data_IF_432116764067
#
_entry.id   IF_432116764067
#
_cell.length_a   1.000
_cell.length_b   1.000
_cell.length_c   1.000
_cell.angle_alpha   90.00
_cell.angle_beta   90.00
_cell.angle_gamma   90.00
#
_symmetry.space_group_name_H-M   'P 1'
#
loop_
_entity.id
_entity.type
_entity.pdbx_description
1 polymer ?
#
# COMPACT_ATOMS: atom_id res chain seq x y z
N UNK A 1 5.73 11.42 -12.23
CA UNK A 1 5.71 10.54 -10.60
C UNK A 1 4.65 11.50 -9.91
N UNK A 2 3.25 11.41 -9.54
CA UNK A 2 2.36 12.12 -9.00
C UNK A 2 2.49 11.93 -7.58
N UNK A 3 1.72 12.36 -6.37
CA UNK A 3 1.98 12.73 -5.04
C UNK A 3 1.37 11.37 -4.56
N UNK A 4 0.44 10.82 -4.86
CA UNK A 4 -0.16 9.49 -4.46
C UNK A 4 0.49 8.41 -5.17
N UNK A 5 1.15 8.24 -6.25
CA UNK A 5 1.76 7.00 -6.34
C UNK A 5 3.31 7.13 -6.02
N UNK A 6 3.71 8.35 -5.12
CA UNK A 6 4.67 8.20 -4.34
C UNK A 6 4.63 7.78 -3.11
N UNK A 7 2.98 8.26 -2.50
CA UNK A 7 2.56 7.48 -1.08
C UNK A 7 2.45 6.01 -1.13
N UNK A 8 1.82 5.41 -2.65
CA UNK A 8 1.90 4.15 -2.67
C UNK A 8 3.03 3.52 -2.68
N UNK A 9 4.32 3.91 -3.79
CA UNK A 9 5.50 3.46 -3.14
C UNK A 9 5.99 3.18 -2.05
N UNK A 10 6.19 4.29 -1.60
CA UNK A 10 6.61 4.45 0.31
C UNK A 10 5.83 3.01 1.04
N UNK A 11 4.59 2.98 0.80
CA UNK A 11 3.88 2.45 1.71
C UNK A 11 3.50 0.89 1.33
N UNK A 12 3.75 0.74 -0.27
CA UNK A 12 4.32 -0.70 -0.79
C UNK A 12 6.17 -1.41 -0.30
N UNK A 13 7.39 -0.30 -0.15
CA UNK A 13 8.20 -0.62 0.42
C UNK A 13 8.65 -1.08 2.25
N UNK A 14 7.50 -0.17 3.23
CA UNK A 14 7.53 -0.19 3.95
C UNK A 14 6.53 -0.97 4.76
N UNK A 15 5.70 -1.56 4.28
CA UNK A 15 5.25 -2.77 4.41
C UNK A 15 3.26 -2.74 5.33
N UNK A 16 2.81 -1.53 4.23
CA UNK A 16 1.31 -1.32 4.38
C UNK A 16 0.69 -0.50 5.46
N UNK A 17 1.59 0.22 6.54
CA UNK A 17 0.92 1.01 7.57
C UNK A 17 2.30 2.06 7.52
N UNK A 18 2.02 3.34 7.57
CA UNK A 18 2.82 4.39 7.81
C UNK A 18 2.21 5.79 8.74
N UNK A 19 2.92 6.81 9.00
CA UNK A 19 2.29 8.06 9.93
C UNK A 19 2.52 9.12 8.61
N UNK A 20 1.21 9.92 8.46
CA UNK A 20 1.54 11.19 7.06
C UNK A 20 3.16 11.59 7.74
N UNK A 21 3.57 11.56 8.70
CA UNK A 21 5.18 12.15 8.51
C UNK A 21 6.41 11.33 8.30
N UNK A 22 6.31 10.21 8.37
CA UNK A 22 6.69 9.31 8.37
C UNK A 22 7.05 9.44 6.53
N UNK A 23 5.76 9.02 5.77
CA UNK A 23 5.54 9.16 4.43
C UNK A 23 6.11 10.64 4.05
N UNK A 24 6.05 11.54 4.62
CA UNK A 24 6.72 12.82 4.33
C UNK A 24 8.34 12.46 4.32
N UNK A 25 9.06 12.13 5.23
CA UNK A 25 10.34 12.42 5.51
C UNK A 25 11.13 11.36 4.37
N UNK A 26 9.87 10.12 4.42
CA UNK A 26 10.81 8.91 3.10
C UNK A 26 10.64 9.38 1.71
N UNK A 27 9.59 10.30 1.30
CA UNK A 27 9.44 10.80 0.13
C UNK A 27 10.40 12.15 -0.21
N UNK A 28 10.92 12.89 0.70
CA UNK A 28 11.67 13.90 1.01
C UNK A 28 13.42 13.55 0.98
N UNK A 29 13.28 12.51 1.49
CA UNK A 29 14.64 11.89 1.62
C UNK A 29 14.73 11.09 0.56
N UNK A 30 14.14 10.29 -0.31
CA UNK A 30 14.24 10.00 -1.54
C UNK A 30 13.97 10.58 -2.81
N UNK A 31 13.70 12.02 -2.75
CA UNK A 31 13.48 12.47 -3.47
C UNK A 31 12.30 12.82 -4.46
N UNK A 32 11.56 11.73 -4.50
CA UNK A 32 10.58 10.89 -4.91
C UNK A 32 8.92 12.02 -5.23
N UNK A 33 8.73 13.06 -4.94
CA UNK A 33 7.80 14.21 -5.36
C UNK A 33 8.97 15.55 -4.81
N UNK A 34 9.18 16.51 -5.80
CA UNK A 34 9.71 17.29 -5.61
C UNK A 34 8.86 18.19 -6.71
N UNK A 35 8.60 19.65 -5.15
CA UNK A 35 7.70 20.74 -5.91
C UNK A 35 8.23 21.15 -6.75
N UNK A 36 8.12 21.85 -7.96
CA UNK A 36 8.67 22.94 -8.79
C UNK A 36 9.42 23.99 -7.92
N UNK A 37 9.49 24.60 -7.19
CA UNK A 37 9.74 25.45 -5.93
C UNK A 37 10.77 24.90 -5.17
N UNK A 38 11.06 23.60 -5.04
CA UNK A 38 12.01 22.38 -4.19
C UNK A 38 11.81 22.44 -2.98
N UNK A 39 10.41 22.72 -3.19
CA UNK A 39 10.52 22.61 -1.42
C UNK A 39 10.01 21.56 -0.77
N UNK A 40 10.09 21.09 -0.17
CA UNK A 40 10.49 19.76 0.94
C UNK A 40 8.21 19.47 1.11
N UNK A 41 7.58 18.21 0.88
CA UNK A 41 6.55 17.16 0.75
C UNK A 41 6.24 17.52 2.41
N UNK A 42 4.88 18.63 2.76
CA UNK A 42 4.25 18.29 3.86
C UNK A 42 3.78 17.52 4.37
N UNK A 43 3.36 16.60 5.90
CA UNK A 43 2.29 15.93 5.85
C UNK A 43 1.27 16.36 5.79
N UNK A 44 1.11 17.46 6.02
CA UNK A 44 -0.96 18.47 5.69
C UNK A 44 -0.82 18.04 3.86
N UNK A 45 -0.07 17.67 3.04
CA UNK A 45 -0.47 17.69 1.97
C UNK A 45 -0.92 16.28 1.67
N UNK A 46 -0.14 15.38 1.83
CA UNK A 46 -0.09 13.74 2.00
C UNK A 46 -1.72 13.27 3.22
N UNK A 47 -1.70 14.42 3.93
CA UNK A 47 -3.00 13.80 4.86
C UNK A 47 -4.10 14.60 3.49
N UNK A 48 -4.12 15.46 3.32
CA UNK A 48 -5.22 16.25 2.44
C UNK A 48 -5.52 15.34 1.07
N UNK A 49 -4.74 14.52 0.63
CA UNK A 49 -4.60 14.00 -0.51
C UNK A 49 -4.99 12.00 -0.02
N UNK A 50 -4.54 11.58 1.24
CA UNK A 50 -4.97 10.51 1.72
C UNK A 50 -6.52 10.37 1.43
N UNK A 51 -7.11 11.81 2.41
CA UNK A 51 -8.77 11.78 2.72
C UNK A 51 -9.17 12.13 0.96
N UNK A 52 -8.90 12.57 0.09
CA UNK A 52 -9.70 12.22 -0.96
C UNK A 52 -9.85 11.17 -2.19
N UNK A 53 -9.14 10.00 -1.15
CA UNK A 53 -8.60 8.66 -1.87
C UNK A 53 -9.10 7.63 -1.10
N UNK A 54 -9.67 7.56 -0.37
CA UNK A 54 -10.24 6.50 0.25
C UNK A 54 -10.52 5.23 0.09
N UNK A 55 -10.27 4.95 -1.39
CA UNK A 55 -10.59 3.90 -2.01
C UNK A 55 -9.03 3.46 -2.48
N UNK A 56 -8.33 4.05 -1.81
CA UNK A 56 -6.56 3.85 -2.25
C UNK A 56 -6.05 3.66 -1.01
N UNK A 57 -6.48 4.38 0.00
CA UNK A 57 -5.66 4.90 1.70
C UNK A 57 -6.75 4.45 2.36
N UNK A 58 -6.82 3.72 3.37
CA UNK A 58 -7.41 3.60 4.32
C UNK A 58 -6.70 4.26 5.99
N UNK A 59 -7.26 5.22 6.28
CA UNK A 59 -7.03 5.99 7.58
C UNK A 59 -7.09 6.14 8.88
N UNK A 60 -6.57 6.07 9.86
CA UNK A 60 -6.79 5.57 11.35
C UNK A 60 -6.17 6.82 11.74
N UNK A 61 -6.84 7.91 11.30
CA UNK A 61 -6.39 8.93 12.36
C UNK A 61 -5.03 9.87 11.44
N UNK A 62 -3.31 9.65 12.42
CA UNK A 62 -2.78 10.16 11.76
C UNK A 62 -2.03 8.89 10.88
N UNK A 63 -2.49 7.99 10.76
CA UNK A 63 -1.65 6.78 10.38
C UNK A 63 -2.68 6.33 9.59
N UNK A 64 -2.01 5.83 8.08
CA UNK A 64 -2.43 5.26 6.36
C UNK A 64 -1.74 4.12 6.30
N UNK A 65 -2.92 3.48 6.02
CA UNK A 65 -2.59 2.37 5.47
C UNK A 65 -2.83 2.32 4.28
N UNK A 66 -2.42 0.96 3.28
CA UNK A 66 -2.60 0.83 2.29
C UNK A 66 -3.42 0.12 1.60
N UNK A 67 -4.94 0.77 1.65
CA UNK A 67 -5.65 -0.14 1.26
C UNK A 67 -6.09 -0.83 -0.16
N UNK A 68 -5.11 -1.40 -0.37
CA UNK A 68 -5.04 -2.49 -1.60
C UNK A 68 -6.22 -3.98 -0.94
N UNK A 69 -7.26 -3.49 -1.70
CA UNK A 69 -8.48 -4.54 -1.16
C UNK A 69 -7.36 -5.97 -2.37
N UNK A 70 -7.17 -7.21 -1.12
CA UNK A 70 -6.84 -8.16 -1.31
C UNK A 70 -7.03 -8.62 -2.74
N UNK A 71 -6.41 -8.82 -3.01
CA UNK A 71 -5.60 -9.93 -4.44
C UNK A 71 -4.31 -9.48 -4.45
N UNK A 72 -3.43 -10.71 -3.73
CA UNK A 72 -4.48 -11.86 -3.82
C UNK A 72 -3.80 -13.08 -2.70
N UNK A 73 -4.82 -13.62 -1.78
CA UNK A 73 -4.72 -14.94 -1.24
C UNK A 73 -5.39 -15.92 -1.89
N UNK A 74 -4.44 -16.41 -3.14
CA UNK A 74 -4.86 -17.78 -3.41
C UNK A 74 -4.65 -18.50 -2.20
N UNK A 75 -5.33 -18.82 -1.61
CA UNK A 75 -6.00 -20.11 -0.97
C UNK A 75 -6.80 -20.55 -1.28
N UNK A 76 -6.50 -21.11 -2.47
CA UNK A 76 -7.30 -22.61 -2.86
C UNK A 76 -7.10 -22.80 -4.30
N UNK A 77 -6.08 -23.77 -4.47
CA UNK A 77 -6.30 -25.07 -4.79
C UNK A 77 -5.47 -26.28 -4.30
N UNK A 78 -5.88 -26.79 -3.71
CA UNK A 78 -6.33 -28.22 -3.33
C UNK A 78 -5.63 -29.35 -4.01
N UNK A 79 -4.60 -29.19 -3.74
CA UNK A 79 -3.62 -30.20 -4.10
C UNK A 79 -4.47 -32.11 -3.72
N UNK A 80 -5.44 -32.28 -4.65
CA UNK A 80 -5.87 -33.56 -4.66
C UNK A 80 -5.36 -34.05 -5.70
N UNK A 81 -4.67 -35.00 -5.79
CA UNK A 81 -4.46 -36.63 -6.32
C UNK A 81 -3.95 -37.42 -5.36
N UNK A 82 -4.64 -38.69 -5.00
CA UNK A 82 -4.42 -39.65 -6.75
C UNK A 82 -6.04 -40.78 -5.91
N UNK A 83 -6.74 -40.54 -6.79
CA UNK A 83 -7.69 -41.66 -6.48
C UNK A 83 -6.96 -42.92 -7.23
N UNK A 84 -6.47 -43.92 -6.61
CA UNK A 84 -5.97 -45.34 -6.37
C UNK A 84 -6.82 -46.02 -5.24
N UNK A 85 -7.25 -47.08 -4.97
CA UNK A 85 -7.38 -48.21 -6.46
C UNK A 85 -9.13 -49.01 -5.67
N UNK A 86 -10.12 -49.14 -6.92
CA UNK A 86 -10.61 -50.60 -6.33
C UNK A 86 -9.35 -51.88 -5.55
N UNK A 87 -10.36 -52.18 -5.14
CA UNK A 87 -11.51 -53.39 -4.97
C UNK A 87 -12.09 -53.92 -4.07
N UNK A 88 -13.09 -54.09 -3.31
CA UNK A 88 -13.93 -55.00 -3.47
C UNK A 88 -14.04 -56.37 -3.77
N UNK A 89 -12.95 -57.54 -2.97
CA UNK A 89 -13.12 -58.89 -3.20
C UNK A 89 -12.34 -59.76 -2.60
#
# INVERSE_FOLDING_TARGET
MTLHEAIEKVLQKKGGQMTTAEIANELNINKWCQKKDGSEIIPFQIHGRTRNYPNLFDRNGSTVLWAVAPMACPLSLYSFPLATSCFPY
#
